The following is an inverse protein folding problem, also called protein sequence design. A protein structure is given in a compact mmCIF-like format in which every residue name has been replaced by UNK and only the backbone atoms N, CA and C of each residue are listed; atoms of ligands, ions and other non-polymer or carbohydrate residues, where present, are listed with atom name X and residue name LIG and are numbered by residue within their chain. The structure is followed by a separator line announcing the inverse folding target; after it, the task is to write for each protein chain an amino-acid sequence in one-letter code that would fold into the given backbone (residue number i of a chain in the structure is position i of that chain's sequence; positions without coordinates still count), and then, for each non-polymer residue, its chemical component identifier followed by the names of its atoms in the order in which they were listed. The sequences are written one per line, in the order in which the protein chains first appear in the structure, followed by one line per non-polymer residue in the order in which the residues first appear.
data_IF_929481660950
#
_entry.id   IF_929481660950
#
_cell.length_a   1.000
_cell.length_b   1.000
_cell.length_c   1.000
_cell.angle_alpha   90.00
_cell.angle_beta   90.00
_cell.angle_gamma   90.00
#
_symmetry.space_group_name_H-M   'P 1'
#
loop_
_entity.id
_entity.type
_entity.pdbx_description
1 polymer ?
#
# COMPACT_ATOMS: atom_id res chain seq x y z
N UNK A 1 9.97 -28.05 -1.75
CA UNK A 1 9.50 -27.31 -0.01
C UNK A 1 10.00 -26.61 0.05
N UNK A 2 11.96 -26.37 -0.11
CA UNK A 2 12.37 -25.07 0.67
C UNK A 2 11.75 -23.93 -0.57
N UNK A 3 11.65 -24.19 -2.09
CA UNK A 3 11.37 -22.76 -2.31
C UNK A 3 10.24 -22.49 -2.24
N UNK A 4 8.58 -23.34 -1.82
CA UNK A 4 7.87 -22.64 -1.01
C UNK A 4 7.54 -21.98 0.21
N UNK A 5 8.58 -21.93 1.39
CA UNK A 5 8.92 -21.96 2.26
C UNK A 5 9.65 -20.09 2.00
N UNK A 6 10.48 -20.58 1.18
CA UNK A 6 11.13 -19.25 0.68
C UNK A 6 10.24 -17.78 0.11
N UNK A 7 8.96 -18.19 -0.37
CA UNK A 7 8.38 -17.34 -1.92
C UNK A 7 7.49 -17.21 -0.09
N UNK A 8 6.86 -17.94 0.72
CA UNK A 8 5.31 -17.62 1.49
C UNK A 8 6.07 -16.88 2.69
N UNK A 9 6.78 -17.43 3.20
CA UNK A 9 7.32 -16.52 4.66
C UNK A 9 7.26 -14.84 3.91
N UNK A 10 8.13 -14.71 3.30
CA UNK A 10 8.43 -13.22 2.76
C UNK A 10 6.82 -12.45 2.61
N UNK A 11 5.97 -13.61 1.68
CA UNK A 11 4.46 -12.97 1.83
C UNK A 11 3.87 -12.64 2.81
N UNK A 12 3.80 -13.61 3.66
CA UNK A 12 2.83 -13.53 4.70
C UNK A 12 3.60 -12.15 6.03
N UNK A 13 4.79 -12.57 5.95
CA UNK A 13 5.53 -11.16 6.91
C UNK A 13 4.99 -9.72 6.22
N UNK A 14 5.21 -9.59 4.83
CA UNK A 14 4.77 -8.11 4.20
C UNK A 14 3.43 -8.26 4.70
N UNK A 15 1.89 -9.22 4.49
CA UNK A 15 1.06 -9.53 4.44
C UNK A 15 0.34 -8.44 6.39
N UNK A 16 1.26 -9.46 7.24
CA UNK A 16 0.87 -9.27 8.32
C UNK A 16 1.65 -7.77 8.97
N UNK A 17 2.35 -7.11 8.49
CA UNK A 17 3.24 -5.48 8.55
C UNK A 17 1.93 -4.33 7.71
N UNK A 18 1.48 -5.15 6.49
CA UNK A 18 0.16 -4.33 6.25
C UNK A 18 -0.83 -4.37 6.48
N UNK A 19 -1.03 -5.29 7.89
CA UNK A 19 -2.26 -5.31 8.87
C UNK A 19 -2.21 -4.33 10.17
N UNK A 20 -0.87 -4.21 10.16
CA UNK A 20 -0.30 -3.62 11.50
C UNK A 20 -0.56 -1.88 11.14
N UNK A 21 0.29 -1.80 10.07
CA UNK A 21 -0.30 -0.96 9.44
C UNK A 21 -1.37 -0.10 9.16
N UNK A 22 -2.68 -0.74 8.61
CA UNK A 22 -3.69 0.02 7.71
C UNK A 22 -4.59 0.76 8.87
N UNK A 23 -4.58 0.39 10.10
CA UNK A 23 -5.50 1.57 10.96
C UNK A 23 -5.07 2.58 11.08
N UNK A 24 -3.66 2.75 11.54
CA UNK A 24 -2.82 3.72 11.92
C UNK A 24 -2.08 4.66 11.04
N UNK A 25 -2.91 4.47 9.55
CA UNK A 25 -2.47 4.92 8.30
C UNK A 25 -4.12 6.03 7.94
N UNK A 26 -5.41 5.03 8.16
CA UNK A 26 -6.40 5.34 8.22
C UNK A 26 -6.64 6.84 9.24
N UNK A 27 -6.25 6.40 10.47
CA UNK A 27 -6.55 6.88 11.28
C UNK A 27 -6.02 8.29 11.23
N UNK A 28 -5.09 8.58 11.09
CA UNK A 28 -3.89 9.26 10.59
C UNK A 28 -4.61 10.49 9.54
N UNK A 29 -4.75 9.75 8.11
CA UNK A 29 -5.10 10.45 6.86
C UNK A 29 -6.33 10.77 7.06
N UNK A 30 -7.59 10.22 8.57
CA UNK A 30 -8.65 11.51 8.51
C UNK A 30 -8.35 12.13 9.52
N UNK A 31 -7.64 12.29 10.29
CA UNK A 31 -7.26 13.19 10.67
C UNK A 31 -6.56 14.50 10.09
N UNK A 32 -5.40 14.17 9.29
CA UNK A 32 -5.00 15.20 8.28
C UNK A 32 -6.01 15.77 7.33
N UNK A 33 -7.09 15.08 6.78
CA UNK A 33 -7.80 15.39 6.05
C UNK A 33 -9.03 16.76 6.43
N UNK A 34 -9.63 16.11 8.00
CA UNK A 34 -10.20 17.14 8.82
C UNK A 34 -9.35 17.98 9.07
N UNK A 35 -8.36 18.63 9.75
CA UNK A 35 -7.09 19.39 9.51
C UNK A 35 -7.60 20.52 8.83
N UNK A 36 -7.00 19.56 7.69
CA UNK A 36 -7.15 20.71 6.31
C UNK A 36 -8.50 21.38 5.75
N UNK A 37 -9.23 20.31 5.85
CA UNK A 37 -10.87 20.70 5.88
C UNK A 37 -11.68 21.84 6.98
N UNK A 38 -11.06 22.26 7.96
CA UNK A 38 -11.31 22.71 9.13
C UNK A 38 -10.59 24.59 8.69
N UNK A 39 -9.24 24.38 8.63
CA UNK A 39 -8.10 25.45 8.45
C UNK A 39 -9.33 25.71 6.87
N UNK A 40 -9.71 25.05 5.74
CA UNK A 40 -10.27 25.80 4.65
C UNK A 40 -11.36 26.51 5.11
N UNK A 41 -12.24 25.86 5.23
CA UNK A 41 -13.44 26.57 6.23
C UNK A 41 -13.57 27.63 7.04
N UNK A 42 -12.41 27.76 8.22
CA UNK A 42 -11.82 28.80 8.84
C UNK A 42 -11.17 30.40 8.39
N UNK A 43 -10.60 29.76 7.18
CA UNK A 43 -10.01 30.88 6.37
C UNK A 43 -11.16 31.03 5.58
N UNK A 44 -12.02 30.56 5.11
CA UNK A 44 -12.95 31.10 4.16
C UNK A 44 -14.24 32.13 4.83
N UNK A 45 -14.44 31.41 5.77
CA UNK A 45 -14.95 32.67 7.01
C UNK A 45 -14.53 33.70 7.25
N UNK A 46 -13.12 33.81 7.72
CA UNK A 46 -12.25 34.69 7.90
C UNK A 46 -12.06 35.72 6.72
N UNK A 47 -11.92 35.20 5.92
CA UNK A 47 -11.95 35.89 4.44
C UNK A 47 -13.08 36.73 4.30
N UNK A 48 -13.87 36.12 3.92
CA UNK A 48 -15.46 36.37 4.21
C UNK A 48 -15.84 37.62 5.14
N UNK A 49 -15.19 37.56 6.49
CA UNK A 49 -15.46 38.76 7.45
C UNK A 49 -14.45 40.11 7.28
N UNK A 50 -13.25 39.57 7.08
CA UNK A 50 -12.08 40.73 6.71
C UNK A 50 -12.73 41.37 5.44
N UNK A 51 -13.05 40.88 4.70
CA UNK A 51 -13.08 41.28 3.39
C UNK A 51 -14.51 41.93 2.56
N UNK A 52 -15.48 41.04 3.87
CA UNK A 52 -16.57 41.47 2.83
C UNK A 52 -17.51 42.50 3.38
N UNK A 53 -16.80 43.58 4.42
CA UNK A 53 -17.62 44.36 5.61
C UNK A 53 -15.91 45.13 5.68
N UNK A 54 -16.40 46.43 5.62
CA UNK A 54 -15.56 47.41 6.05
C UNK A 54 -15.01 47.86 7.11
N UNK A 55 -14.38 48.76 7.75
CA UNK A 55 -13.85 49.12 9.41
C UNK A 55 -13.50 48.44 9.79
N UNK A 56 -13.14 48.75 11.45
CA UNK A 56 -12.70 47.83 13.07
C UNK A 56 -13.69 47.02 13.28
N UNK A 57 -13.73 45.63 14.01
CA UNK A 57 -14.33 45.52 14.98
C UNK A 57 -14.78 46.06 16.26
N UNK A 58 -15.96 46.21 16.51
CA UNK A 58 -16.39 46.74 17.29
C UNK A 58 -17.69 46.49 18.56
N UNK A 59 -17.07 46.41 19.59
CA UNK A 59 -18.68 45.87 20.91
C UNK A 59 -19.37 46.82 21.58
N UNK A 60 -20.18 47.27 21.20
CA UNK A 60 -21.00 48.61 21.72
C UNK A 60 -21.40 48.00 23.33
N UNK A 61 -22.37 49.33 23.92
CA UNK A 61 -22.46 48.71 25.51
C UNK A 61 -23.47 47.65 25.47
N UNK A 62 -24.69 47.35 24.55
CA UNK A 62 -25.36 46.32 24.41
C UNK A 62 -24.70 44.58 24.24
N UNK A 63 -23.38 44.65 23.79
CA UNK A 63 -22.63 43.79 23.77
C UNK A 63 -23.32 43.46 22.04
N UNK A 64 -23.39 44.02 21.15
CA UNK A 64 -23.55 44.07 19.70
C UNK A 64 -22.64 43.80 18.60
N UNK A 65 -22.00 43.29 18.18
CA UNK A 65 -20.80 43.59 17.22
C UNK A 65 -21.18 43.98 16.15
N UNK A 66 -20.27 44.89 15.77
CA UNK A 66 -20.38 45.48 14.61
C UNK A 66 -18.72 45.61 13.77
N UNK A 67 -18.71 45.71 12.36
CA UNK A 67 -17.44 46.00 11.63
C UNK A 67 -17.87 47.52 11.13
N UNK A 68 -17.16 48.38 11.31
CA UNK A 68 -17.43 50.02 10.98
C UNK A 68 -18.29 50.01 11.34
N UNK A 69 -19.73 50.49 10.69
CA UNK A 69 -21.14 50.63 10.69
C UNK A 69 -22.25 49.64 10.61
N UNK A 70 -21.63 48.23 9.75
CA UNK A 70 -22.11 47.41 9.75
C UNK A 70 -22.60 46.54 11.11
N UNK A 71 -23.77 46.09 11.51
CA UNK A 71 -23.98 44.84 12.42
C UNK A 71 -24.14 44.06 11.93
N UNK A 72 -22.82 42.94 12.70
CA UNK A 72 -22.46 41.99 12.66
C UNK A 72 -23.51 40.78 13.44
N UNK A 73 -23.46 40.95 14.71
CA UNK A 73 -24.71 40.19 15.56
C UNK A 73 -26.12 40.26 14.79
N UNK A 74 -26.62 38.74 14.49
CA UNK A 74 -27.92 38.66 14.18
C UNK A 74 -27.59 37.89 12.74
N UNK A 75 -26.56 38.56 12.04
CA UNK A 75 -26.47 38.09 10.45
C UNK A 75 -25.76 36.70 10.87
N UNK A 76 -26.43 36.11 10.53
CA UNK A 76 -25.39 34.14 10.77
C UNK A 76 -25.99 33.68 9.42
N UNK A 77 -26.47 34.25 8.48
CA UNK A 77 -26.93 33.70 6.99
C UNK A 77 -25.87 33.33 6.04
N UNK A 78 -24.48 33.26 6.48
CA UNK A 78 -22.91 32.54 6.02
C UNK A 78 -23.08 31.64 6.69
N UNK A 79 -23.03 31.50 8.38
CA UNK A 79 -22.97 30.50 9.17
C UNK A 79 -23.50 29.50 8.82
N UNK A 80 -24.76 30.13 9.02
CA UNK A 80 -25.84 28.62 8.78
C UNK A 80 -25.89 27.93 7.37
N UNK A 81 -25.48 28.61 6.57
CA UNK A 81 -25.50 28.07 4.69
C UNK A 81 -24.60 27.31 4.90
N UNK A 82 -23.25 27.85 5.63
CA UNK A 82 -21.88 26.73 5.57
C UNK A 82 -22.51 25.75 6.12
N UNK A 83 -23.10 25.41 7.53
CA UNK A 83 -23.73 24.38 7.89
C UNK A 83 -24.29 23.61 7.21
N UNK A 84 -25.80 24.29 6.69
CA UNK A 84 -25.95 23.68 5.79
C UNK A 84 -25.71 22.32 4.57
N UNK A 85 -24.77 23.09 3.87
CA UNK A 85 -24.00 22.68 2.88
C UNK A 85 -22.70 21.56 3.28
N UNK A 86 -22.23 21.59 4.35
CA UNK A 86 -21.14 21.13 4.87
C UNK A 86 -21.17 20.07 5.93
N UNK A 87 -22.15 20.23 6.86
CA UNK A 87 -22.08 20.08 8.26
C UNK A 87 -21.32 20.36 9.26
N UNK A 88 -20.24 21.79 9.09
CA UNK A 88 -19.66 22.33 9.80
C UNK A 88 -20.51 23.28 10.59
N UNK A 89 -19.98 23.23 11.58
CA UNK A 89 -20.26 24.28 12.89
C UNK A 89 -18.98 25.36 12.62
N UNK A 90 -19.92 26.61 12.95
CA UNK A 90 -19.16 27.73 12.99
C UNK A 90 -19.21 28.64 13.99
N UNK A 91 -18.49 29.69 14.38
CA UNK A 91 -18.74 30.84 15.46
C UNK A 91 -17.68 32.01 15.21
N UNK A 92 -18.28 32.95 15.56
CA UNK A 92 -17.22 34.50 15.46
C UNK A 92 -17.51 35.17 16.92
N UNK A 93 -16.09 35.13 17.65
CA UNK A 93 -15.81 35.12 18.70
C UNK A 93 -15.33 36.82 19.02
N UNK A 94 -15.89 37.20 19.64
CA UNK A 94 -15.01 38.53 19.80
C UNK A 94 -14.61 38.21 21.06
N UNK A 95 -13.29 38.78 21.26
CA UNK A 95 -12.80 38.50 22.70
C UNK A 95 -12.52 37.21 22.83
N UNK A 96 -13.43 37.08 24.56
CA UNK A 96 -13.97 35.02 24.13
C UNK A 96 -15.08 34.84 24.60
N UNK A 97 -16.14 35.66 23.46
CA UNK A 97 -17.16 35.67 23.37
C UNK A 97 -18.10 35.46 22.06
N UNK A 98 -18.90 34.10 22.02
CA UNK A 98 -19.47 34.07 20.62
C UNK A 98 -20.50 35.52 20.32
N UNK A 99 -20.38 35.88 19.55
CA UNK A 99 -21.12 36.81 18.91
C UNK A 99 -21.69 36.57 17.88
N UNK A 100 -21.44 35.50 17.01
CA UNK A 100 -22.58 34.94 15.59
C UNK A 100 -21.59 33.70 15.85
N UNK A 101 -22.92 32.58 15.47
CA UNK A 101 -22.75 31.43 15.49
C UNK A 101 -24.07 30.68 14.57
N UNK A 102 -23.71 29.45 14.34
CA UNK A 102 -24.49 28.42 13.67
C UNK A 102 -25.06 27.25 14.97
N UNK A 103 -23.85 27.23 15.82
CA UNK A 103 -24.33 26.40 16.58
C UNK A 103 -25.55 26.66 17.60
N UNK A 104 -26.66 25.31 17.93
CA UNK A 104 -27.55 25.57 18.24
C UNK A 104 -27.34 24.97 19.71
N UNK A 105 -28.22 25.44 20.98
CA UNK A 105 -28.26 24.20 22.00
C UNK A 105 -29.17 23.05 21.70
N UNK A 106 -29.31 22.28 22.82
CA UNK A 106 -30.51 21.37 22.88
C UNK A 106 -31.85 21.77 23.13
N UNK A 107 -32.23 23.23 23.24
CA UNK A 107 -33.77 23.75 23.38
C UNK A 107 -33.80 24.59 21.65
N UNK A 108 -32.71 24.40 20.91
CA UNK A 108 -32.64 25.33 19.21
C UNK A 108 -32.11 26.69 19.59
N UNK A 109 -31.66 27.07 20.62
CA UNK A 109 -31.23 28.65 20.58
C UNK A 109 -29.77 28.66 20.32
N UNK A 110 -29.30 29.54 19.97
CA UNK A 110 -28.23 29.68 19.98
C UNK A 110 -26.97 30.02 20.73
N UNK A 111 -25.86 29.52 20.96
CA UNK A 111 -24.77 29.48 21.99
C UNK A 111 -24.40 30.87 22.16
N UNK A 112 -24.72 31.88 21.56
CA UNK A 112 -24.66 33.77 21.91
C UNK A 112 -24.32 33.65 23.26
N UNK A 113 -22.45 34.23 23.23
CA UNK A 113 -22.05 34.83 25.09
C UNK A 113 -21.47 33.11 25.61
N UNK A 114 -21.73 32.69 24.91
CA UNK A 114 -20.47 31.26 25.67
C UNK A 114 -19.22 31.58 25.27
N UNK A 115 -18.22 30.98 26.16
CA UNK A 115 -17.26 31.74 26.06
C UNK A 115 -16.48 29.87 25.65
N UNK A 116 -15.08 30.19 24.88
CA UNK A 116 -13.57 29.26 24.79
C UNK A 116 -13.05 28.88 26.12
N UNK A 117 -12.62 27.71 26.08
CA UNK A 117 -11.77 27.37 27.12
C UNK A 117 -10.58 28.12 27.64
N UNK A 118 -9.76 28.32 28.95
CA UNK A 118 -9.04 29.98 28.75
C UNK A 118 -7.61 29.58 28.19
N UNK A 119 -7.10 27.72 28.06
CA UNK A 119 -5.96 27.51 27.10
C UNK A 119 -6.15 27.78 25.70
N UNK A 120 -7.29 27.82 25.21
CA UNK A 120 -7.84 27.78 23.61
C UNK A 120 -7.45 29.11 23.44
N UNK A 121 -8.49 30.06 24.12
CA UNK A 121 -7.91 31.42 24.03
C UNK A 121 -7.23 31.89 24.07
N UNK A 122 -6.01 31.65 25.06
CA UNK A 122 -4.70 32.21 25.00
C UNK A 122 -4.10 31.93 23.94
N UNK A 123 -3.96 30.51 23.34
CA UNK A 123 -3.24 29.73 22.72
C UNK A 123 -3.40 30.94 21.48
N UNK A 124 -4.98 30.95 20.95
CA UNK A 124 -5.27 31.96 19.67
C UNK A 124 -5.07 33.62 20.05
N UNK A 125 -5.19 33.67 20.75
CA UNK A 125 -4.99 35.57 21.24
C UNK A 125 -3.15 36.07 20.70
N UNK A 126 -2.70 34.97 21.07
CA UNK A 126 -0.79 34.68 20.87
C UNK A 126 -0.56 34.83 19.04
N UNK A 127 -1.82 34.33 18.51
CA UNK A 127 -1.99 34.36 17.30
C UNK A 127 -1.41 33.00 16.42
N UNK A 128 -1.88 32.21 17.53
CA UNK A 128 -1.53 30.56 17.06
C UNK A 128 -3.04 29.83 16.48
N UNK A 129 -3.04 29.10 15.57
CA UNK A 129 -4.07 28.22 15.60
C UNK A 129 -4.35 27.31 16.42
N UNK A 130 -5.49 26.78 17.00
CA UNK A 130 -5.27 25.92 17.94
C UNK A 130 -6.76 24.99 17.22
N UNK A 131 -5.71 23.51 17.42
CA UNK A 131 -6.73 22.50 16.88
C UNK A 131 -7.45 21.46 18.01
N UNK A 132 -8.02 20.67 17.91
CA UNK A 132 -8.51 19.84 19.03
C UNK A 132 -9.78 19.52 19.21
N UNK A 133 -10.14 18.76 20.13
CA UNK A 133 -11.39 17.73 20.52
C UNK A 133 -12.21 18.29 21.25
N UNK A 134 -13.69 18.87 20.95
CA UNK A 134 -14.33 19.16 21.89
C UNK A 134 -15.70 18.58 22.16
N UNK A 135 -16.22 18.67 22.71
CA UNK A 135 -17.70 18.25 23.24
C UNK A 135 -19.03 19.44 23.22
N UNK A 136 -19.38 18.95 22.05
CA UNK A 136 -20.69 19.94 22.65
C UNK A 136 -21.78 19.19 21.80
N UNK A 137 -23.11 19.37 22.93
CA UNK A 137 -24.01 19.29 22.78
C UNK A 137 -24.28 17.31 22.92
N UNK A 138 -23.26 17.24 23.67
CA UNK A 138 -23.21 15.57 23.56
C UNK A 138 -22.88 14.74 22.62
N UNK A 139 -22.64 15.41 21.38
CA UNK A 139 -21.25 15.03 20.67
C UNK A 139 -20.12 15.38 20.29
N UNK A 140 -18.96 14.64 19.88
CA UNK A 140 -17.85 14.80 19.86
C UNK A 140 -17.36 15.29 18.27
N UNK A 141 -16.39 16.69 18.61
CA UNK A 141 -16.24 17.68 17.66
C UNK A 141 -15.22 17.61 17.61
N UNK A 142 -14.03 17.18 15.85
CA UNK A 142 -13.03 18.20 15.75
C UNK A 142 -12.76 19.21 15.64
N UNK A 143 -12.43 20.63 16.29
CA UNK A 143 -12.43 21.98 16.19
C UNK A 143 -10.82 22.21 15.85
N UNK A 144 -11.31 23.94 15.09
CA UNK A 144 -10.10 24.57 14.64
C UNK A 144 -10.47 26.07 15.41
N UNK A 145 -9.93 26.64 16.16
CA UNK A 145 -10.04 28.20 16.27
C UNK A 145 -8.74 28.79 15.32
N UNK A 146 -9.06 29.86 14.73
CA UNK A 146 -8.02 30.85 13.55
C UNK A 146 -8.50 32.40 14.76
N UNK A 147 -7.11 32.79 14.60
CA UNK A 147 -7.34 34.37 15.11
C UNK A 147 -7.56 34.94 13.91
N UNK A 148 -8.75 35.92 14.57
CA UNK A 148 -9.43 37.14 13.92
C UNK A 148 -8.68 38.49 14.49
N UNK A 149 -7.88 39.09 13.50
CA UNK A 149 -7.44 40.23 13.76
C UNK A 149 -8.13 41.67 13.48
N UNK A 150 -7.97 42.82 13.80
CA UNK A 150 -8.72 43.88 13.67
C UNK A 150 -8.63 44.89 12.07
N UNK A 151 -7.80 44.22 11.63
CA UNK A 151 -7.32 45.20 10.44
C UNK A 151 -6.61 43.98 9.89
N UNK A 152 -7.39 43.34 8.59
CA UNK A 152 -6.39 42.22 7.86
C UNK A 152 -5.74 40.79 8.60
N UNK A 153 -4.24 40.61 8.33
CA UNK A 153 -3.27 40.54 8.74
C UNK A 153 -2.26 41.02 9.96
N UNK A 154 -2.57 41.97 9.73
CA UNK A 154 -1.20 42.82 10.64
C UNK A 154 -1.82 43.42 11.61
N UNK A 155 -3.14 43.15 12.44
CA UNK A 155 -3.26 43.97 13.45
C UNK A 155 -3.09 42.89 14.87
N UNK A 156 -3.97 43.48 15.38
CA UNK A 156 -4.04 43.11 17.03
C UNK A 156 -5.13 42.14 17.03
N UNK A 157 -4.64 40.22 17.56
CA UNK A 157 -5.94 39.55 17.46
C UNK A 157 -7.19 40.13 18.91
N UNK A 158 -8.26 40.62 18.18
CA UNK A 158 -9.29 40.74 18.10
C UNK A 158 -10.62 39.42 19.23
N UNK A 159 -10.12 38.68 18.25
CA UNK A 159 -11.18 37.02 18.52
C UNK A 159 -10.85 35.95 18.18
N UNK A 160 -11.82 35.43 17.67
CA UNK A 160 -11.48 33.89 16.84
C UNK A 160 -12.45 33.45 16.19
N UNK A 161 -12.27 32.60 14.86
CA UNK A 161 -12.89 32.08 14.34
C UNK A 161 -13.00 30.68 14.58
N UNK A 162 -14.19 30.39 15.31
CA UNK A 162 -14.22 28.61 15.48
C UNK A 162 -14.83 27.86 14.04
N UNK A 163 -14.14 26.47 14.13
CA UNK A 163 -15.37 25.42 13.15
C UNK A 163 -14.81 24.28 13.65
N UNK A 164 -16.07 23.36 13.62
CA UNK A 164 -16.26 22.14 13.94
C UNK A 164 -17.00 21.04 13.02
N UNK A 165 -16.49 20.11 13.16
CA UNK A 165 -16.65 18.75 12.33
C UNK A 165 -17.19 18.00 13.54
N UNK A 166 -18.19 17.14 13.48
CA UNK A 166 -18.68 16.38 14.26
C UNK A 166 -18.12 14.91 13.86
N UNK A 167 -17.58 14.41 14.96
CA UNK A 167 -16.88 13.21 14.97
C UNK A 167 -17.75 11.95 15.49
N UNK A 168 -18.87 12.04 16.16
CA UNK A 168 -19.52 11.20 16.88
C UNK A 168 -19.91 10.18 15.42
N UNK A 169 -19.34 8.94 15.70
CA UNK A 169 -19.93 7.36 14.91
C UNK A 169 -18.23 7.51 13.88
N UNK A 170 -17.40 8.38 14.11
CA UNK A 170 -16.40 7.97 13.06
C UNK A 170 -15.31 6.78 13.75
N UNK A 171 -15.69 6.50 14.82
CA UNK A 171 -14.89 5.39 15.27
C UNK A 171 -15.98 3.65 14.50
N UNK A 172 -16.85 3.92 14.25
CA UNK A 172 -17.73 3.07 13.27
C UNK A 172 -17.08 3.19 11.63
N UNK A 173 -17.44 4.03 11.22
CA UNK A 173 -16.42 4.85 10.54
C UNK A 173 -15.14 4.23 10.03
N UNK A 174 -14.35 4.65 10.56
CA UNK A 174 -12.70 4.31 10.53
C UNK A 174 -12.71 3.00 10.85
N UNK A 175 -13.67 2.31 11.71
CA UNK A 175 -13.83 0.56 11.59
C UNK A 175 -14.17 0.03 10.72
N UNK A 176 -15.41 0.43 9.93
CA UNK A 176 -16.25 0.04 8.37
C UNK A 176 -14.69 0.06 7.35
N UNK A 177 -14.26 1.02 7.41
CA UNK A 177 -13.14 1.25 6.40
C UNK A 177 -12.39 0.70 6.50
N UNK A 178 -11.61 0.11 7.68
CA UNK A 178 -10.71 -0.91 7.79
C UNK A 178 -11.01 -2.05 7.51
N UNK A 179 -11.99 -2.68 8.34
CA UNK A 179 -12.45 -3.84 7.81
C UNK A 179 -12.97 -3.92 5.76
N UNK A 180 -13.04 -2.99 5.48
CA UNK A 180 -13.03 -2.98 3.74
C UNK A 180 -12.17 -3.52 3.10
N UNK A 181 -11.04 -2.56 3.87
CA UNK A 181 -9.20 -2.51 3.41
C UNK A 181 -8.43 -3.80 4.10
N UNK A 182 -8.89 -4.38 4.73
CA UNK A 182 -8.68 -6.02 5.42
C UNK A 182 -9.21 -6.46 4.22
N UNK A 183 -10.16 -7.00 4.29
CA UNK A 183 -11.06 -7.80 3.43
C UNK A 183 -10.23 -8.27 2.29
N UNK A 184 -10.10 -6.54 1.76
CA UNK A 184 -9.39 -6.46 -0.29
C UNK A 184 -8.04 -6.82 -0.23
N UNK A 185 -7.02 -6.49 1.19
CA UNK A 185 -5.74 -7.25 1.30
C UNK A 185 -5.93 -8.49 1.27
N UNK A 186 -6.74 -8.73 2.46
CA UNK A 186 -6.76 -10.49 2.39
C UNK A 186 -6.79 -11.31 1.14
N UNK A 187 -8.09 -10.78 -0.04
CA UNK A 187 -8.29 -11.30 -1.21
C UNK A 187 -6.65 -10.96 -1.85
N UNK A 188 -6.37 -10.27 -1.72
CA UNK A 188 -5.08 -10.14 -2.99
C UNK A 188 -4.29 -10.76 -2.01
N UNK A 189 -4.19 -11.18 -1.08
CA UNK A 189 -2.86 -11.79 -0.29
C UNK A 189 -3.33 -13.62 -0.82
N UNK A 190 -4.68 -13.59 -0.86
CA UNK A 190 -5.04 -15.11 -1.01
C UNK A 190 -5.06 -15.80 -2.70
N UNK A 191 -5.29 -14.91 -3.61
CA UNK A 191 -5.11 -14.87 -4.95
C UNK A 191 -3.24 -15.43 -5.19
N UNK A 192 -2.47 -14.45 -4.58
CA UNK A 192 -1.11 -14.40 -4.57
C UNK A 192 -0.68 -15.55 -3.76
N UNK A 193 -1.38 -16.43 -2.91
CA UNK A 193 -0.59 -17.08 -2.20
C UNK A 193 -1.10 -19.02 -3.29
N UNK A 194 -2.25 -18.73 -3.94
CA UNK A 194 -2.57 -19.57 -4.76
C UNK A 194 -2.08 -19.69 -6.04
N UNK A 195 -1.26 -18.42 -6.67
CA UNK A 195 -0.60 -18.52 -7.99
C UNK A 195 0.81 -18.72 -7.28
N UNK A 196 1.41 -18.49 -6.44
CA UNK A 196 3.05 -18.64 -5.61
C UNK A 196 2.79 -20.83 -5.80
N UNK A 197 1.71 -20.90 -5.21
CA UNK A 197 1.87 -22.17 -4.88
C UNK A 197 1.45 -23.11 -6.44
N UNK A 198 1.18 -22.60 -7.20
CA UNK A 198 0.86 -23.18 -8.67
C UNK A 198 2.61 -23.26 -9.37
N UNK A 199 2.84 -21.72 -9.58
CA UNK A 199 4.00 -21.69 -9.82
C UNK A 199 5.58 -22.61 -9.21
N UNK A 200 5.47 -22.94 -8.13
CA UNK A 200 6.03 -23.47 -6.95
C UNK A 200 6.23 -25.48 -7.29
N UNK A 201 4.90 -25.16 -7.73
CA UNK A 201 4.52 -26.97 -8.14
C UNK A 201 4.94 -27.60 -9.14
N UNK A 202 4.79 -26.15 -10.56
CA UNK A 202 5.44 -26.37 -11.60
C UNK A 202 6.68 -26.70 -11.62
N UNK A 203 7.30 -25.44 -11.15
CA UNK A 203 9.34 -25.65 -11.41
C UNK A 203 9.59 -26.98 -10.28
N UNK A 204 9.05 -27.05 -8.83
CA UNK A 204 9.69 -28.62 -8.69
C UNK A 204 9.22 -29.59 -9.66
N UNK A 205 7.86 -29.72 -9.92
CA UNK A 205 7.62 -31.00 -11.13
C UNK A 205 8.45 -31.06 -12.13
N UNK A 206 9.32 -29.93 -13.23
CA UNK A 206 10.05 -30.04 -14.05
C UNK A 206 10.98 -30.36 -13.47
N UNK A 207 11.59 -29.89 -12.24
CA UNK A 207 13.64 -30.15 -11.87
C UNK A 207 13.44 -31.63 -10.99
N UNK A 208 12.37 -31.91 -11.01
CA UNK A 208 12.27 -33.38 -10.69
C UNK A 208 12.35 -34.10 -11.78
N UNK A 209 11.80 -33.98 -12.99
CA UNK A 209 12.15 -34.85 -13.99
C UNK A 209 13.46 -34.70 -14.84
N UNK A 210 13.53 -33.36 -14.51
CA UNK A 210 15.19 -32.95 -14.68
C UNK A 210 16.42 -34.01 -14.15
N UNK A 211 16.48 -33.83 -13.25
CA UNK A 211 17.08 -34.31 -11.65
C UNK A 211 16.72 -36.09 -12.13
N UNK A 212 15.87 -36.95 -12.46
CA UNK A 212 15.40 -38.02 -12.86
C UNK A 212 16.12 -38.72 -14.10
N UNK A 213 16.15 -37.60 -14.70
CA UNK A 213 16.64 -37.42 -16.32
C UNK A 213 18.61 -37.42 -16.45
N UNK A 214 18.92 -36.97 -15.68
CA UNK A 214 20.54 -36.67 -14.90
C UNK A 214 20.97 -37.75 -14.60
N UNK A 215 19.66 -38.20 -13.89
CA UNK A 215 20.40 -39.85 -12.46
C UNK A 215 20.09 -40.41 -13.35
N UNK A 216 19.27 -41.15 -14.78
CA UNK A 216 18.97 -42.29 -15.65
C UNK A 216 20.63 -42.17 -16.16
N UNK A 217 21.03 -41.17 -17.06
CA UNK A 217 22.13 -40.79 -18.02
C UNK A 217 23.22 -41.28 -16.95
N UNK A 218 23.55 -40.73 -15.86
CA UNK A 218 25.02 -41.18 -14.98
C UNK A 218 24.67 -42.51 -14.98
N UNK A 219 24.33 -43.05 -14.79
CA UNK A 219 23.96 -45.06 -15.26
C UNK A 219 24.27 -45.88 -16.40
N UNK A 220 24.64 -44.65 -17.32
CA UNK A 220 25.27 -45.16 -18.57
C UNK A 220 23.29 -45.09 -19.98
N UNK A 221 22.51 -44.98 -19.24
CA UNK A 221 21.02 -45.38 -19.97
C UNK A 221 20.85 -43.81 -20.29
N UNK A 222 21.03 -44.17 -21.60
CA UNK A 222 21.06 -42.42 -22.62
C UNK A 222 19.60 -42.48 -23.28
N UNK A 223 18.41 -43.12 -22.45
CA UNK A 223 17.56 -43.42 -23.67
C UNK A 223 16.08 -42.82 -22.97
N UNK A 224 16.47 -41.85 -21.74
CA UNK A 224 15.46 -40.86 -21.43
C UNK A 224 14.75 -40.08 -22.46
N UNK A 225 13.70 -39.37 -22.21
CA UNK A 225 13.17 -38.94 -22.74
C UNK A 225 12.36 -37.24 -22.48
N UNK A 226 12.73 -36.32 -22.96
CA UNK A 226 12.57 -35.37 -21.93
C UNK A 226 10.66 -35.16 -22.77
N UNK A 227 10.01 -34.62 -21.51
CA UNK A 227 8.22 -33.85 -21.37
C UNK A 227 8.34 -32.78 -22.71
N UNK A 228 7.66 -32.97 -23.65
CA UNK A 228 7.41 -31.83 -24.53
C UNK A 228 6.80 -30.43 -23.61
N UNK A 229 5.87 -30.90 -23.17
CA UNK A 229 6.18 -29.33 -22.58
C UNK A 229 7.24 -28.20 -21.57
N UNK A 230 7.88 -29.66 -21.09
CA UNK A 230 9.02 -29.16 -20.36
C UNK A 230 10.37 -28.23 -21.45
N UNK A 231 10.25 -28.59 -22.60
CA UNK A 231 10.77 -28.29 -23.85
C UNK A 231 10.37 -27.06 -24.24
N UNK A 232 9.07 -26.81 -24.79
CA UNK A 232 8.15 -25.55 -24.97
C UNK A 232 8.50 -24.57 -23.99
N UNK A 233 8.78 -24.56 -22.48
CA UNK A 233 9.00 -23.35 -21.60
C UNK A 233 9.90 -22.69 -22.61
N UNK A 234 9.73 -21.14 -21.67
CA UNK A 234 10.42 -20.02 -22.25
C UNK A 234 10.97 -19.38 -20.96
N UNK A 235 11.30 -20.14 -19.84
CA UNK A 235 11.80 -19.70 -18.95
C UNK A 235 12.94 -20.36 -18.72
N UNK A 236 13.93 -20.08 -17.67
CA UNK A 236 15.30 -20.57 -17.19
C UNK A 236 15.65 -22.28 -17.21
N UNK A 237 14.08 -22.49 -16.65
CA UNK A 237 13.99 -24.30 -16.27
C UNK A 237 13.42 -24.90 -17.42
N UNK A 238 12.92 -24.50 -18.95
CA UNK A 238 12.63 -24.48 -20.32
C UNK A 238 14.34 -24.60 -21.12
N UNK A 239 15.03 -23.58 -19.89
CA UNK A 239 16.48 -23.93 -21.29
C UNK A 239 16.96 -24.70 -20.62
N UNK A 240 17.41 -25.11 -19.24
CA UNK A 240 17.84 -26.38 -18.39
C UNK A 240 17.59 -27.44 -19.16
N UNK A 241 16.33 -27.47 -19.39
CA UNK A 241 15.31 -29.22 -19.87
C UNK A 241 16.53 -29.05 -21.87
N UNK A 242 16.35 -28.04 -22.05
CA UNK A 242 16.61 -28.50 -23.49
C UNK A 242 18.18 -28.60 -23.39
N UNK A 243 18.90 -27.77 -22.44
CA UNK A 243 20.37 -28.01 -22.73
C UNK A 243 20.74 -29.35 -22.18
N UNK A 244 20.25 -30.10 -21.60
CA UNK A 244 20.23 -31.47 -20.80
C UNK A 244 20.05 -32.84 -21.57
N UNK A 245 18.40 -31.84 -22.93
CA UNK A 245 18.67 -33.33 -23.93
C UNK A 245 19.88 -32.78 -25.05
N UNK A 246 19.80 -31.37 -24.93
CA UNK A 246 21.43 -31.76 -26.05
C UNK A 246 22.70 -32.57 -25.47
N UNK A 247 22.58 -32.13 -24.18
CA UNK A 247 24.20 -33.41 -23.40
C UNK A 247 23.58 -34.41 -23.82
N UNK A 248 22.36 -35.23 -23.83
CA UNK A 248 21.82 -36.37 -23.49
C UNK A 248 22.85 -37.24 -25.03
N UNK A 249 21.97 -36.16 -25.91
CA UNK A 249 22.21 -36.11 -27.88
C UNK A 249 23.56 -36.49 -28.01
N UNK A 250 24.43 -35.76 -27.47
CA UNK A 250 26.03 -35.40 -27.75
C UNK A 250 26.58 -36.60 -27.12
N UNK A 251 26.33 -36.86 -26.03
CA UNK A 251 26.82 -38.32 -25.34
C UNK A 251 25.80 -39.83 -25.88
N UNK A 252 24.88 -39.71 -26.67
CA UNK A 252 24.39 -41.10 -27.65
C UNK A 252 25.60 -40.61 -28.73
N UNK A 253 25.83 -39.36 -29.39
CA UNK A 253 26.60 -39.82 -30.44
C UNK A 253 27.91 -40.31 -30.24
N UNK A 254 28.63 -39.44 -29.23
CA UNK A 254 30.11 -40.12 -28.99
C UNK A 254 29.94 -41.73 -28.38
N UNK A 255 29.09 -42.36 -27.52
CA UNK A 255 28.90 -43.65 -27.18
C UNK A 255 28.89 -44.53 -28.43
N UNK A 256 27.83 -44.14 -29.19
CA UNK A 256 28.15 -44.80 -31.00
C UNK A 256 29.28 -44.63 -31.88
N UNK A 257 29.79 -43.62 -31.66
CA UNK A 257 31.03 -43.32 -32.55
C UNK A 257 32.44 -44.63 -31.61
N UNK A 258 32.27 -44.57 -30.35
CA UNK A 258 33.18 -45.36 -29.71
C UNK A 258 32.73 -47.13 -29.73
N UNK A 259 31.72 -47.56 -29.78
CA UNK A 259 31.29 -48.49 -30.28
C UNK A 259 31.50 -48.83 -31.69
N UNK A 260 31.28 -48.12 -32.91
CA UNK A 260 32.06 -48.06 -33.93
C UNK A 260 33.56 -48.58 -34.21
N UNK A 261 33.90 -47.89 -33.21
CA UNK A 261 35.54 -47.69 -33.59
C UNK A 261 36.04 -49.26 -32.58
N UNK A 262 35.25 -49.46 -31.92
CA UNK A 262 35.40 -51.01 -30.93
C UNK A 262 35.32 -52.01 -32.40
N UNK A 263 34.17 -51.76 -32.94
CA UNK A 263 34.29 -52.62 -33.55
C UNK A 263 34.86 -53.22 -34.82
N UNK A 264 35.65 -51.92 -35.42
CA UNK A 264 36.34 -51.36 -36.08
C UNK A 264 37.72 -52.64 -35.86
N UNK A 265 38.30 -51.89 -34.42
CA UNK A 265 39.61 -52.59 -34.01
C UNK A 265 39.46 -54.35 -33.60
N UNK A 266 38.17 -54.73 -33.31
CA UNK A 266 37.78 -56.25 -32.73
C UNK A 266 37.91 -56.87 -34.44
N UNK A 267 37.47 -56.03 -35.54
CA UNK A 267 37.75 -56.58 -36.97
C UNK A 267 39.11 -56.62 -37.11
N UNK A 268 39.67 -55.68 -36.93
CA UNK A 268 41.30 -55.91 -37.56
C UNK A 268 42.10 -56.94 -36.53
N UNK A 269 41.85 -57.06 -35.34
CA UNK A 269 42.41 -57.80 -34.22
C UNK A 269 41.85 -59.24 -34.77
N UNK A 270 40.70 -59.58 -35.55
CA UNK A 270 40.14 -60.66 -36.10
C UNK A 270 40.90 -61.35 -37.35
N UNK A 271 41.90 -60.33 -38.21
CA UNK A 271 42.21 -60.38 -39.18
C UNK A 271 43.66 -60.57 -39.04
N UNK A 272 44.08 -59.85 -37.59
CA UNK A 272 45.54 -60.04 -37.64
C UNK A 272 45.91 -61.30 -37.10
N UNK A 273 44.93 -61.84 -36.32
CA UNK A 273 44.92 -63.51 -35.57
C UNK A 273 44.91 -64.24 -36.42
N UNK A 274 44.14 -64.09 -37.55
CA UNK A 274 43.87 -65.08 -38.91
C UNK A 274 45.15 -65.33 -39.72
N UNK A 275 46.18 -63.88 -40.55
CA UNK A 275 46.80 -63.89 -40.82
C UNK A 275 48.33 -64.21 -39.64
N UNK A 276 48.18 -64.30 -38.43
CA UNK A 276 49.44 -64.74 -37.57
C UNK A 276 49.07 -66.61 -37.77
N UNK A 277 48.00 -67.22 -37.74
CA UNK A 277 47.91 -68.68 -37.89
C UNK A 277 48.12 -68.97 -39.15
N UNK A 278 48.07 -68.30 -40.42
CA UNK A 278 48.40 -68.59 -41.34
C UNK A 278 49.55 -68.58 -41.60
N UNK A 279 50.31 -67.76 -41.54
CA UNK A 279 51.91 -67.25 -41.24
C UNK A 279 52.75 -68.49 -40.59
N UNK A 280 52.26 -68.99 -39.23
CA UNK A 280 51.89 -70.13 -38.51
C UNK A 280 52.41 -71.55 -39.14
N UNK A 281 51.55 -71.64 -39.48
CA UNK A 281 50.81 -72.81 -40.97
C UNK A 281 51.74 -72.60 -41.87
N UNK A 282 52.13 -71.42 -42.67
CA UNK A 282 53.17 -71.20 -44.01
C UNK A 282 54.88 -71.92 -43.19
N UNK A 283 54.98 -71.34 -42.06
CA UNK A 283 56.74 -71.95 -41.84
C UNK A 283 56.42 -73.06 -41.61
N UNK A 284 55.13 -73.87 -40.94
CA UNK A 284 55.95 -75.35 -40.42
C UNK A 284 55.23 -75.99 -41.45
N UNK A 285 54.76 -75.63 -42.71
CA UNK A 285 55.16 -76.25 -44.04
C UNK A 285 56.07 -76.76 -44.71
N UNK A 286 57.30 -75.31 -44.56
CA UNK A 286 58.67 -74.50 -45.30
C UNK A 286 59.88 -75.61 -44.43
N UNK A 287 59.18 -76.28 -43.26
CA UNK A 287 60.04 -77.07 -42.30
C UNK A 287 60.28 -78.64 -42.42
N UNK A 288 59.47 -79.34 -43.39
CA UNK A 288 59.77 -80.56 -43.83
C UNK A 288 60.25 -80.25 -45.53
#
# INVERSE_FOLDING_TARGET
FRILICTILPLTFMFAISLLFTRDFIEKTIEEDRTTTLQTAASAIKSAYVYGYEGEYMVDGSGTLFKGETRLTGNNSLLDTLKKETGIESALYYGNEIKITSIMDVNGRRTLGNKAEENIYNTVMEGNTYYGEERLNRADYYVCYLPLYSDGEDGDVVGMIYVGIETTGDTQRIADKTKTSVIGLSAVFLVSLVIVTILARQMSKTMKRIDKALDTMSTGDLTVTFDDSDLKRKDEIGNIARTTQVLRDRFTKVIGQIKESVSVVKKASDNVDTMSNQSTRTVEGISH
#
